data_IF_598876453866
#
_entry.id   IF_598876453866
#
_cell.length_a   1.000
_cell.length_b   1.000
_cell.length_c   1.000
_cell.angle_alpha   90.00
_cell.angle_beta   90.00
_cell.angle_gamma   90.00
#
_symmetry.space_group_name_H-M   'P 1'
#
loop_
_entity.id
_entity.type
_entity.pdbx_description
1 polymer ?
#
# COMPACT_ATOMS: atom_id res chain seq x y z
N UNK A 1 -62.52 0.18 16.09
CA UNK A 1 -61.95 1.11 16.37
C UNK A 1 -60.29 0.93 15.61
N UNK A 2 -60.50 1.98 14.61
CA UNK A 2 -59.40 1.78 12.99
C UNK A 2 -57.88 2.54 13.37
N UNK A 3 -56.97 1.94 13.44
CA UNK A 3 -55.85 2.36 13.77
C UNK A 3 -55.66 3.15 12.34
N UNK A 4 -54.82 4.31 13.18
CA UNK A 4 -54.66 5.46 12.11
C UNK A 4 -53.01 5.15 11.82
N UNK A 5 -52.68 4.86 10.84
CA UNK A 5 -51.10 5.24 10.46
C UNK A 5 -50.32 6.83 10.38
N UNK A 6 -49.49 6.97 10.95
CA UNK A 6 -49.46 8.67 10.90
C UNK A 6 -48.45 8.57 10.03
N UNK A 7 -48.31 9.42 8.91
CA UNK A 7 -48.01 10.35 7.81
C UNK A 7 -46.42 10.69 8.20
N UNK A 8 -45.42 9.76 7.72
CA UNK A 8 -43.83 10.50 7.76
C UNK A 8 -43.74 11.46 6.66
N UNK A 9 -43.66 12.79 7.08
CA UNK A 9 -43.10 13.77 6.08
C UNK A 9 -41.88 13.80 5.98
N UNK A 10 -40.70 13.69 5.52
CA UNK A 10 -39.32 13.95 5.09
C UNK A 10 -39.17 15.12 4.10
N UNK A 11 -38.52 16.53 5.37
CA UNK A 11 -38.46 17.59 4.88
C UNK A 11 -36.92 17.39 4.02
N UNK A 12 -36.64 17.11 3.22
CA UNK A 12 -35.36 17.41 2.54
C UNK A 12 -34.57 18.76 2.73
N UNK A 13 -34.17 18.40 3.83
CA UNK A 13 -32.80 20.20 3.80
C UNK A 13 -31.40 19.80 2.70
N UNK A 14 -32.02 20.78 1.86
CA UNK A 14 -30.54 20.71 1.13
C UNK A 14 -29.81 21.82 1.59
N UNK A 15 -28.79 21.18 2.45
CA UNK A 15 -27.47 22.07 2.87
C UNK A 15 -26.82 22.29 1.97
N UNK A 16 -26.59 23.81 1.16
CA UNK A 16 -25.80 23.84 0.77
C UNK A 16 -24.19 24.21 1.20
N UNK A 17 -23.20 23.26 1.09
CA UNK A 17 -21.81 23.18 0.89
C UNK A 17 -21.68 24.52 1.08
N UNK A 18 -20.75 25.19 1.38
CA UNK A 18 -20.31 26.25 2.01
C UNK A 18 -18.89 25.77 1.67
N UNK A 19 -17.89 26.70 0.17
CA UNK A 19 -16.84 25.90 0.34
C UNK A 19 -15.93 26.59 1.44
N UNK A 20 -15.70 26.06 2.72
CA UNK A 20 -14.63 26.24 3.63
C UNK A 20 -13.17 25.72 2.51
N UNK A 21 -12.28 26.98 1.97
CA UNK A 21 -11.20 27.36 1.88
C UNK A 21 -10.09 26.71 2.95
N UNK A 22 -9.77 25.68 2.78
CA UNK A 22 -8.95 25.06 3.87
C UNK A 22 -7.07 26.07 3.74
N UNK A 23 -6.73 26.21 4.69
CA UNK A 23 -5.69 26.83 4.26
C UNK A 23 -4.27 26.20 3.33
N UNK A 24 -3.94 26.87 2.77
CA UNK A 24 -3.15 26.27 1.86
C UNK A 24 -2.22 25.92 2.66
N UNK A 25 -1.81 24.55 2.78
CA UNK A 25 -0.48 23.70 2.85
C UNK A 25 0.27 23.68 2.39
N UNK A 26 1.88 24.36 2.92
CA UNK A 26 2.39 24.11 1.90
C UNK A 26 3.19 22.79 1.22
N UNK A 27 3.62 23.27 0.23
CA UNK A 27 3.74 21.81 -0.80
C UNK A 27 4.62 20.85 -0.25
N UNK A 28 4.09 19.96 -0.20
CA UNK A 28 4.46 18.55 0.57
C UNK A 28 5.21 18.03 -0.06
N UNK A 29 6.43 18.05 0.08
CA UNK A 29 7.67 17.50 -0.56
C UNK A 29 6.97 16.09 -1.01
N UNK A 30 6.64 15.48 -2.47
CA UNK A 30 6.35 14.01 -2.48
C UNK A 30 7.20 13.05 -2.87
N UNK A 31 7.51 12.40 -2.29
CA UNK A 31 8.48 11.04 -2.56
C UNK A 31 8.53 11.17 -3.65
N UNK A 32 9.32 11.28 -4.46
CA UNK A 32 9.76 10.28 -6.14
C UNK A 32 10.55 9.23 -5.93
N UNK A 33 10.21 7.92 -6.35
CA UNK A 33 11.91 7.15 -6.67
C UNK A 33 13.02 7.96 -7.15
N UNK A 34 14.05 7.27 -6.43
CA UNK A 34 15.49 7.82 -7.22
C UNK A 34 15.59 7.15 -7.99
N UNK A 35 16.09 7.89 -9.38
CA UNK A 35 16.16 6.81 -10.72
C UNK A 35 17.89 6.77 -10.64
N UNK A 36 18.07 4.99 -11.03
CA UNK A 36 19.38 4.69 -11.42
C UNK A 36 20.23 4.50 -9.79
N UNK A 37 20.75 3.07 -9.86
CA UNK A 37 21.93 2.80 -8.94
C UNK A 37 21.17 1.91 -7.30
N UNK A 38 20.65 2.49 -7.02
CA UNK A 38 19.31 2.05 -5.88
C UNK A 38 18.79 1.01 -5.39
N UNK A 39 18.84 0.49 -4.72
CA UNK A 39 18.14 -1.28 -4.07
C UNK A 39 16.73 -0.60 -3.61
N UNK A 40 15.94 -2.08 -3.43
CA UNK A 40 14.48 -1.91 -3.35
C UNK A 40 14.54 -3.20 -2.35
N UNK A 41 14.32 -2.58 -0.58
CA UNK A 41 14.07 -4.41 -0.07
C UNK A 41 12.16 -4.86 -0.41
N UNK A 42 12.27 -5.92 -0.86
CA UNK A 42 10.77 -6.32 -1.20
C UNK A 42 10.26 -6.75 0.26
N UNK A 43 8.84 -6.94 1.09
CA UNK A 43 8.14 -7.33 1.77
C UNK A 43 7.28 -7.81 0.94
N UNK A 44 7.10 -8.92 1.36
CA UNK A 44 6.23 -9.98 0.91
C UNK A 44 5.23 -10.66 1.55
N UNK A 45 4.07 -10.92 1.88
CA UNK A 45 3.32 -11.83 2.80
C UNK A 45 3.77 -13.32 2.42
N UNK A 46 3.68 -13.49 3.72
CA UNK A 46 4.69 -15.43 3.79
C UNK A 46 2.92 -15.96 2.80
N UNK A 47 2.49 -16.06 2.96
CA UNK A 47 1.04 -16.79 2.10
C UNK A 47 1.54 -16.92 0.63
N UNK A 48 2.15 -15.63 -0.28
CA UNK A 48 2.31 -15.71 -1.51
C UNK A 48 4.22 -15.92 -1.61
N UNK A 49 4.78 -15.69 -0.75
CA UNK A 49 6.88 -15.77 -0.71
C UNK A 49 6.72 -16.74 -1.37
N UNK A 50 6.36 -18.20 -1.44
CA UNK A 50 6.67 -19.34 -1.47
C UNK A 50 6.75 -18.92 -3.68
N UNK A 51 5.62 -18.54 -3.70
CA UNK A 51 4.51 -18.89 -5.08
C UNK A 51 5.26 -17.28 -6.00
N UNK A 52 6.20 -16.98 -5.42
CA UNK A 52 6.85 -14.99 -6.07
C UNK A 52 8.25 -15.81 -6.68
N UNK A 53 7.89 -16.06 -8.08
CA UNK A 53 8.91 -15.50 -9.00
C UNK A 53 10.05 -14.40 -9.22
N UNK A 54 10.69 -14.53 -8.45
CA UNK A 54 11.65 -13.29 -7.76
C UNK A 54 12.92 -12.87 -9.72
N UNK A 55 12.67 -13.36 -10.06
CA UNK A 55 13.42 -12.60 -11.36
C UNK A 55 12.20 -12.06 -11.96
N UNK A 56 11.11 -12.67 -12.17
CA UNK A 56 10.10 -12.14 -12.74
C UNK A 56 9.25 -10.69 -11.51
N UNK A 57 9.80 -10.67 -10.66
CA UNK A 57 9.74 -9.44 -9.47
C UNK A 57 10.91 -8.29 -9.73
N UNK A 58 11.53 -8.49 -9.84
CA UNK A 58 12.85 -8.51 -10.20
C UNK A 58 12.78 -7.07 -11.67
N UNK A 59 12.63 -7.99 -12.80
CA UNK A 59 11.68 -7.31 -13.84
C UNK A 59 10.87 -5.96 -14.02
N UNK A 60 9.53 -6.21 -13.14
CA UNK A 60 9.09 -5.61 -12.47
C UNK A 60 9.17 -4.27 -11.47
N UNK A 61 10.19 -4.58 -10.62
CA UNK A 61 11.23 -3.35 -9.99
C UNK A 61 11.68 -2.45 -10.41
N UNK A 62 12.61 -3.07 -11.48
CA UNK A 62 13.01 -2.45 -12.61
C UNK A 62 12.40 -1.73 -13.86
N UNK A 63 11.37 -2.12 -13.98
CA UNK A 63 10.43 -1.44 -15.27
C UNK A 63 9.32 -0.31 -14.50
N UNK A 64 9.41 -0.62 -13.41
CA UNK A 64 8.07 0.21 -12.66
C UNK A 64 8.75 1.24 -11.37
N UNK A 65 10.08 0.80 -10.92
CA UNK A 65 10.29 1.77 -10.28
C UNK A 65 11.56 2.68 -10.61
N UNK A 66 12.28 2.06 -11.59
CA UNK A 66 13.45 2.24 -12.12
C UNK A 66 14.89 1.83 -11.17
N UNK A 67 14.71 0.94 -10.51
CA UNK A 67 15.13 0.52 -9.30
C UNK A 67 15.56 -0.76 -9.56
N UNK A 68 17.05 -1.11 -8.41
CA UNK A 68 16.53 -2.96 -8.79
C UNK A 68 16.50 -3.41 -7.57
N UNK A 69 15.80 -5.14 -7.41
CA UNK A 69 15.40 -5.94 -6.36
C UNK A 69 16.61 -6.18 -5.52
N UNK A 70 16.94 -5.72 -4.73
CA UNK A 70 17.11 -6.24 -3.44
C UNK A 70 16.77 -6.87 -2.36
N UNK A 71 16.53 -7.65 -1.35
CA UNK A 71 16.47 -8.57 -0.23
C UNK A 71 14.68 -8.70 0.00
N UNK A 72 13.93 -9.83 -0.50
CA UNK A 72 13.14 -10.21 -0.14
C UNK A 72 12.83 -10.64 1.30
N UNK A 73 12.16 -10.58 1.63
CA UNK A 73 11.45 -10.48 3.50
C UNK A 73 10.58 -11.01 3.36
N UNK A 74 10.07 -11.85 4.09
CA UNK A 74 8.92 -12.72 4.60
C UNK A 74 7.96 -11.88 5.23
N UNK A 75 6.72 -11.42 5.44
CA UNK A 75 5.93 -10.43 6.12
C UNK A 75 4.39 -11.23 6.95
N UNK A 76 3.85 -10.82 7.68
CA UNK A 76 2.35 -11.83 7.92
C UNK A 76 2.90 -12.79 8.56
N UNK A 77 3.93 -13.64 9.18
CA UNK A 77 4.47 -14.63 9.95
C UNK A 77 3.82 -14.14 11.13
N UNK A 78 3.24 -15.54 11.50
CA UNK A 78 2.44 -15.44 13.35
C UNK A 78 3.11 -14.69 14.27
N UNK A 79 2.40 -13.92 15.13
CA UNK A 79 2.63 -12.68 15.96
C UNK A 79 4.54 -13.24 16.72
N UNK A 80 4.74 -14.45 17.16
CA UNK A 80 5.64 -14.77 17.53
C UNK A 80 7.27 -14.08 17.08
N UNK A 81 6.94 -13.86 15.76
CA UNK A 81 8.07 -13.69 14.46
C UNK A 81 8.00 -12.34 14.38
N UNK A 82 7.16 -10.90 14.84
CA UNK A 82 6.94 -9.72 14.31
C UNK A 82 8.48 -9.25 14.89
N UNK A 83 8.59 -9.09 15.78
CA UNK A 83 10.34 -8.41 16.20
C UNK A 83 11.44 -8.61 15.38
N UNK A 84 11.66 -10.16 15.15
CA UNK A 84 12.52 -11.13 14.26
C UNK A 84 12.29 -9.97 12.90
N UNK A 85 11.38 -10.46 12.29
CA UNK A 85 10.42 -9.78 10.91
C UNK A 85 11.45 -7.81 10.93
N UNK A 86 10.86 -7.45 11.56
CA UNK A 86 11.06 -5.84 12.11
C UNK A 86 12.82 -5.75 11.88
N UNK A 87 13.31 -6.74 12.75
CA UNK A 87 14.96 -6.26 13.21
C UNK A 87 15.57 -6.41 11.78
N UNK A 88 15.08 -8.02 10.91
CA UNK A 88 15.67 -7.84 9.62
C UNK A 88 15.43 -6.62 8.57
N UNK A 89 14.00 -6.34 8.41
CA UNK A 89 13.88 -5.51 7.51
C UNK A 89 14.72 -4.18 8.17
N UNK A 90 14.68 -4.00 9.50
CA UNK A 90 16.10 -2.62 9.73
C UNK A 90 17.42 -2.91 9.30
N UNK A 91 18.00 -4.23 9.25
CA UNK A 91 19.24 -4.98 9.23
C UNK A 91 19.23 -5.05 7.35
N UNK A 92 18.54 -4.29 7.00
CA UNK A 92 17.77 -4.37 5.20
C UNK A 92 18.06 -3.37 4.49
N UNK A 93 17.93 -2.30 5.50
CA UNK A 93 17.92 -0.81 5.27
C UNK A 93 19.38 -0.48 5.64
N UNK A 94 20.28 -0.13 4.07
CA UNK A 94 21.19 0.30 4.38
C UNK A 94 21.36 1.90 4.00
N UNK A 95 22.43 2.54 3.50
CA UNK A 95 22.46 3.83 3.14
C UNK A 95 21.71 3.86 1.69
N UNK A 96 22.31 2.81 0.81
CA UNK A 96 21.78 2.37 -0.36
C UNK A 96 20.50 1.73 -1.18
N UNK A 97 19.90 2.20 0.34
CA UNK A 97 18.39 1.47 0.34
C UNK A 97 17.60 2.52 0.54
N UNK A 98 17.21 3.43 -0.79
CA UNK A 98 16.19 3.87 -0.78
C UNK A 98 14.30 4.20 -1.07
N UNK A 99 14.01 2.75 -0.75
CA UNK A 99 12.74 2.19 -0.75
C UNK A 99 12.34 0.71 -0.16
N UNK A 100 11.15 0.94 0.36
CA UNK A 100 10.73 -0.32 0.52
C UNK A 100 9.61 -0.87 -0.27
N UNK A 101 9.26 -1.66 -1.02
CA UNK A 101 8.36 -2.40 -1.48
C UNK A 101 7.58 -3.05 -1.04
N UNK A 102 6.25 -2.87 -0.83
CA UNK A 102 5.46 -4.50 -0.14
C UNK A 102 4.13 -4.79 -1.54
N UNK A 103 4.37 -6.07 -1.43
CA UNK A 103 3.89 -6.76 -2.28
C UNK A 103 2.56 -6.98 -1.98
N UNK A 104 1.03 -6.80 -2.27
CA UNK A 104 -0.60 -7.18 -1.54
C UNK A 104 -1.67 -7.69 -2.78
N UNK A 105 -1.87 -8.39 -2.02
CA UNK A 105 -3.42 -8.33 -2.97
C UNK A 105 -4.06 -7.56 -2.65
N UNK A 106 -4.66 -7.19 -4.42
CA UNK A 106 -5.64 -5.75 -4.11
C UNK A 106 -6.74 -6.38 -3.90
N UNK A 107 -7.03 -7.58 -4.28
CA UNK A 107 -8.93 -8.28 -4.03
C UNK A 107 -9.68 -8.18 -2.70
N UNK A 108 -8.38 -7.69 -1.93
CA UNK A 108 -9.06 -7.80 -0.58
C UNK A 108 -8.53 -6.10 0.16
N UNK A 109 -9.55 -5.34 0.91
CA UNK A 109 -9.27 -3.90 0.88
C UNK A 109 -8.33 -4.46 2.18
N UNK A 110 -7.29 -2.74 2.64
CA UNK A 110 -6.59 -3.19 3.25
C UNK A 110 -7.33 -3.25 4.69
N UNK A 111 -7.02 -4.08 5.36
CA UNK A 111 -7.40 -3.75 6.99
C UNK A 111 -6.13 -2.90 8.11
N UNK A 112 -6.87 -3.14 9.36
CA UNK A 112 -6.14 -1.73 10.18
C UNK A 112 -5.06 -2.53 10.49
N UNK A 113 -4.75 -3.56 10.85
CA UNK A 113 -3.52 -4.68 10.82
C UNK A 113 -2.29 -3.94 9.72
N UNK A 114 -2.49 -3.82 8.58
CA UNK A 114 -1.66 -3.50 7.66
C UNK A 114 -1.37 -2.06 7.76
N UNK A 115 -2.22 -1.01 8.51
CA UNK A 115 -1.85 0.11 8.56
C UNK A 115 -0.50 0.09 9.99
N UNK A 116 -0.98 -0.93 10.97
CA UNK A 116 -0.46 -0.67 12.55
C UNK A 116 1.06 -1.18 11.74
N UNK A 117 0.99 -2.16 10.92
CA UNK A 117 2.68 -2.91 10.55
C UNK A 117 2.94 -1.30 9.73
N UNK A 118 2.05 -0.51 9.18
CA UNK A 118 3.08 0.26 8.21
C UNK A 118 3.49 1.52 9.40
N UNK A 119 2.94 1.68 10.22
CA UNK A 119 2.78 2.20 11.05
C UNK A 119 4.71 2.08 12.10
N UNK A 120 4.57 1.29 12.19
CA UNK A 120 5.71 0.47 12.55
C UNK A 120 7.12 0.32 11.34
N UNK A 121 7.03 -0.01 10.18
CA UNK A 121 7.87 0.39 9.23
C UNK A 121 8.16 1.84 9.13
N UNK A 122 7.66 2.57 9.45
CA UNK A 122 7.65 4.34 9.38
C UNK A 122 8.39 4.27 10.41
N UNK A 123 8.53 3.73 11.98
CA UNK A 123 9.47 3.96 12.77
C UNK A 123 10.71 3.08 12.52
N UNK A 124 10.96 2.11 12.04
CA UNK A 124 12.21 1.27 11.63
C UNK A 124 12.77 1.75 10.55
N UNK A 125 12.17 2.24 9.50
CA UNK A 125 12.95 2.72 7.87
C UNK A 125 13.18 4.53 7.77
N UNK A 126 12.33 5.15 8.77
CA UNK A 126 12.45 6.69 8.87
C UNK A 126 10.95 7.18 8.53
N UNK A 127 10.76 8.62 8.28
CA UNK A 127 9.51 9.09 7.85
C UNK A 127 9.21 9.12 6.68
N UNK A 128 10.62 9.56 6.27
CA UNK A 128 11.19 9.74 4.63
C UNK A 128 11.49 8.96 3.85
N UNK A 129 11.78 7.46 3.93
CA UNK A 129 11.71 6.16 3.40
C UNK A 129 10.68 6.34 2.00
N UNK A 130 10.76 5.85 0.77
CA UNK A 130 9.56 5.58 0.39
C UNK A 130 8.67 4.24 0.27
N UNK A 131 7.68 4.54 0.38
CA UNK A 131 7.45 2.69 0.95
C UNK A 131 6.15 2.85 -0.73
N UNK A 132 6.38 1.72 -1.15
CA UNK A 132 5.35 1.80 -2.59
C UNK A 132 4.69 0.15 -2.28
N UNK A 133 3.25 0.40 -2.68
CA UNK A 133 2.39 -0.64 -2.12
C UNK A 133 2.31 -1.37 -3.54
N UNK A 134 3.41 -2.58 -4.07
CA UNK A 134 2.70 -3.28 -5.30
C UNK A 134 1.75 -4.09 -4.95
N UNK A 135 0.57 -3.65 -6.19
CA UNK A 135 -0.72 -4.48 -5.63
C UNK A 135 -0.75 -5.58 -7.06
N UNK A 136 -1.40 -6.96 -7.03
CA UNK A 136 -1.43 -7.60 -7.77
C UNK A 136 -3.17 -7.88 -7.50
N UNK A 137 -3.74 -8.74 -8.41
CA UNK A 137 -4.85 -9.01 -8.34
C UNK A 137 -4.95 -10.14 -7.79
N UNK A 138 -6.09 -11.02 -8.09
CA UNK A 138 -6.24 -12.66 -7.28
C UNK A 138 -5.45 -13.61 -8.51
N UNK A 139 -4.79 -14.29 -7.12
CA UNK A 139 -3.95 -15.55 -7.94
C UNK A 139 -4.17 -16.21 -8.73
N UNK A 140 -3.41 -16.56 -9.48
CA UNK A 140 -4.34 -18.02 -10.67
C UNK A 140 -3.16 -18.70 -10.45
N UNK A 141 -3.87 -20.28 -10.85
CA UNK A 141 -2.58 -21.24 -10.53
C UNK A 141 -0.88 -21.10 -11.48
N UNK A 142 -1.53 -20.12 -12.62
CA UNK A 142 -0.22 -20.03 -13.68
C UNK A 142 0.86 -19.10 -12.99
N UNK A 143 -0.25 -17.82 -12.24
CA UNK A 143 0.85 -16.85 -11.78
C UNK A 143 0.37 -16.37 -10.55
N UNK A 144 0.95 -15.55 -9.82
CA UNK A 144 0.29 -14.32 -8.75
C UNK A 144 0.51 -13.22 -9.50
N UNK A 145 1.13 -13.36 -10.31
CA UNK A 145 1.12 -11.72 -11.04
C UNK A 145 -0.15 -11.38 -11.81
N UNK A 146 -1.11 -11.63 -11.10
CA UNK A 146 -2.07 -10.84 -12.04
C UNK A 146 -2.47 -9.63 -12.08
N UNK A 147 -3.66 -9.08 -13.29
CA UNK A 147 -4.08 -7.82 -13.26
C UNK A 147 -5.45 -7.49 -12.10
N UNK A 148 -4.36 -5.93 -11.37
CA UNK A 148 -6.06 -5.47 -10.20
C UNK A 148 -6.97 -4.96 -10.77
N UNK A 149 -8.28 -5.44 -10.63
CA UNK A 149 -9.87 -4.79 -11.10
C UNK A 149 -9.32 -3.46 -11.05
N UNK A 150 -10.05 -2.53 -11.29
CA UNK A 150 -10.14 -0.96 -11.14
C UNK A 150 -10.70 -0.52 -10.43
N UNK A 151 -11.80 -0.94 -9.91
CA UNK A 151 -12.66 -1.10 -8.28
C UNK A 151 -11.96 -1.37 -7.27
N UNK A 152 -11.34 -2.64 -7.60
CA UNK A 152 -10.11 -2.75 -6.16
C UNK A 152 -8.74 -2.10 -6.14
N UNK A 153 -8.29 -1.46 -6.85
CA UNK A 153 -7.28 -0.02 -6.88
C UNK A 153 -8.34 0.62 -6.68
N UNK A 154 -9.06 1.36 -6.68
CA UNK A 154 -10.01 2.62 -6.73
C UNK A 154 -9.59 2.86 -4.94
N UNK A 155 -9.94 1.37 -4.35
CA UNK A 155 -10.27 1.41 -2.83
C UNK A 155 -9.10 1.06 -2.34
N UNK A 156 -8.10 0.96 -2.72
CA UNK A 156 -7.05 1.07 -2.26
C UNK A 156 -6.45 2.17 -2.08
N UNK A 157 -6.35 2.96 -3.89
CA UNK A 157 -5.23 4.20 -3.90
C UNK A 157 -6.01 5.21 -2.61
N UNK A 158 -7.72 5.29 -2.51
CA UNK A 158 -8.74 5.89 -1.68
C UNK A 158 -8.32 5.46 -0.17
N UNK A 159 -7.94 4.35 0.16
CA UNK A 159 -7.47 4.19 1.68
C UNK A 159 -6.14 5.05 2.16
N UNK A 160 -5.62 4.74 1.01
CA UNK A 160 -3.99 4.99 1.18
C UNK A 160 -4.05 6.17 1.47
N UNK A 161 -4.25 7.08 0.28
CA UNK A 161 -4.42 8.68 -0.01
C UNK A 161 -5.52 9.30 1.61
N UNK A 162 -5.74 8.86 2.33
CA UNK A 162 -7.13 8.65 3.22
C UNK A 162 -5.67 8.46 4.62
N UNK A 163 -4.41 8.27 4.25
CA UNK A 163 -3.77 8.01 5.53
C UNK A 163 -2.38 9.48 5.49
N UNK A 164 -3.09 10.42 4.55
CA UNK A 164 -1.77 11.77 4.43
C UNK A 164 -0.22 11.46 4.44
N UNK A 165 0.27 10.42 3.88
CA UNK A 165 1.91 9.80 4.00
C UNK A 165 2.10 10.17 2.68
N UNK A 166 2.84 11.40 2.44
CA UNK A 166 3.62 11.84 1.12
C UNK A 166 4.45 10.51 0.46
N UNK A 167 4.68 10.20 1.63
CA UNK A 167 5.83 9.31 1.40
C UNK A 167 5.73 7.26 0.85
N UNK A 168 3.61 7.24 0.41
CA UNK A 168 3.33 6.38 0.61
C UNK A 168 2.45 6.40 -0.55
N UNK A 169 2.73 5.30 -1.62
CA UNK A 169 1.72 5.14 -2.72
C UNK A 169 1.18 3.62 -2.88
N UNK A 170 0.36 3.79 -3.60
CA UNK A 170 0.03 2.00 -4.68
C UNK A 170 -0.04 2.17 -6.05
N UNK A 171 0.66 0.86 -6.23
CA UNK A 171 0.46 0.94 -7.79
C UNK A 171 0.28 -0.33 -8.17
N UNK A 172 -0.85 -0.77 -9.63
CA UNK A 172 -0.51 -2.16 -9.64
C UNK A 172 0.81 -2.26 -10.20
N UNK A 173 1.10 -3.70 -9.66
CA UNK A 173 2.57 -4.13 -10.68
C UNK A 173 2.50 -4.49 -11.75
N UNK A 174 1.00 -5.11 -12.49
CA UNK A 174 0.58 -5.50 -14.20
C UNK A 174 -0.02 -4.51 -13.82
N UNK A 175 0.05 -4.08 -15.58
CA UNK A 175 -0.76 -2.78 -16.28
C UNK A 175 -2.31 -3.51 -16.94
N UNK A 176 -2.77 -2.43 -16.27
CA UNK A 176 -4.41 -2.42 -16.29
C UNK A 176 -4.85 -2.23 -18.12
#
# INVERSE_FOLDING_TARGET
RRMMTPRLSTTTVIVRSEKQELPIAEPVEKGTFPTTGKQVVALIPDEIFAECPHKELAGFVRNRLGAELGPCLRINQPEDNQKQVLNEIRQSITPDTDALMILQEAWQPPIEEFFAFRSQLRKTGGKKILISIMLIGKPTPETIFTKVRKQDYAIWRQKIISRGDPYLQSIPLVDA
#
